data_IF_754619661010
#
_entry.id   IF_754619661010
#
_cell.length_a   1.000
_cell.length_b   1.000
_cell.length_c   1.000
_cell.angle_alpha   90.00
_cell.angle_beta   90.00
_cell.angle_gamma   90.00
#
_symmetry.space_group_name_H-M   'P 1'
#
loop_
_entity.id
_entity.type
_entity.pdbx_description
1 polymer ?
#
# COMPACT_ATOMS: atom_id res chain seq x y z
N UNK A 1 6.30 -34.80 -9.37
CA UNK A 1 5.95 -33.50 -9.84
C UNK A 1 6.36 -33.04 -8.40
N UNK A 2 4.96 -33.06 -7.35
CA UNK A 2 5.26 -32.19 -6.14
C UNK A 2 6.53 -31.64 -5.38
N UNK A 3 7.55 -32.67 -5.16
CA UNK A 3 8.55 -32.68 -4.95
C UNK A 3 9.64 -32.03 -5.56
N UNK A 4 9.45 -32.02 -6.99
CA UNK A 4 10.40 -30.86 -7.89
C UNK A 4 10.39 -29.51 -7.69
N UNK A 5 8.81 -29.13 -7.63
CA UNK A 5 7.75 -27.84 -7.70
C UNK A 5 7.98 -27.41 -6.23
N UNK A 6 8.20 -27.95 -5.66
CA UNK A 6 8.88 -27.65 -3.73
C UNK A 6 10.35 -26.93 -3.36
N UNK A 7 10.81 -28.02 -4.11
CA UNK A 7 12.45 -27.73 -4.42
C UNK A 7 12.54 -26.45 -5.15
N UNK A 8 11.97 -26.14 -6.07
CA UNK A 8 11.91 -25.26 -6.90
C UNK A 8 11.36 -23.67 -6.47
N UNK A 9 10.97 -23.45 -5.76
CA UNK A 9 10.04 -22.62 -4.72
C UNK A 9 11.23 -22.52 -3.64
N UNK A 10 11.34 -23.49 -2.57
CA UNK A 10 12.68 -22.72 -2.13
C UNK A 10 13.61 -22.16 -2.42
N UNK A 11 14.24 -22.67 -3.61
CA UNK A 11 15.39 -22.01 -3.84
C UNK A 11 15.16 -20.76 -4.38
N UNK A 12 14.33 -20.13 -4.88
CA UNK A 12 13.93 -19.06 -5.61
C UNK A 12 13.50 -18.06 -4.39
N UNK A 13 12.77 -19.23 -3.47
CA UNK A 13 12.71 -17.68 -1.98
C UNK A 13 14.07 -17.84 -0.82
N UNK A 14 14.56 -18.90 -1.29
CA UNK A 14 16.08 -18.83 -0.70
C UNK A 14 17.18 -17.34 -1.57
N UNK A 15 17.16 -17.35 -3.07
CA UNK A 15 17.28 -16.68 -3.75
C UNK A 15 16.80 -14.84 -3.48
N UNK A 16 15.44 -15.05 -3.41
CA UNK A 16 14.92 -14.14 -3.19
C UNK A 16 15.53 -13.68 -1.74
N UNK A 17 15.57 -14.15 -0.97
CA UNK A 17 15.75 -13.92 0.85
C UNK A 17 17.07 -12.85 0.64
N UNK A 18 18.11 -13.45 0.03
CA UNK A 18 19.65 -12.69 -0.56
C UNK A 18 19.11 -11.37 -0.57
N UNK A 19 18.36 -11.06 -2.49
CA UNK A 19 18.33 -10.02 -2.87
C UNK A 19 17.36 -8.86 -1.66
N UNK A 20 16.44 -9.54 -1.34
CA UNK A 20 15.54 -8.72 -0.59
C UNK A 20 16.33 -8.17 1.02
N UNK A 21 17.18 -8.55 1.60
CA UNK A 21 18.25 -8.29 2.21
C UNK A 21 18.42 -7.00 2.77
N UNK A 22 19.59 -6.69 3.73
CA UNK A 22 19.87 -5.14 4.03
C UNK A 22 21.20 -5.31 2.91
N UNK A 23 21.63 -3.82 2.86
CA UNK A 23 22.63 -3.65 1.92
C UNK A 23 24.16 -3.99 2.98
N UNK A 24 24.05 -4.13 4.20
CA UNK A 24 25.29 -4.77 5.02
C UNK A 24 25.19 -6.03 5.02
N UNK A 25 24.10 -7.19 4.63
CA UNK A 25 23.72 -8.73 4.12
C UNK A 25 24.48 -8.62 2.66
N UNK A 26 24.65 -7.71 2.00
CA UNK A 26 24.67 -7.68 0.30
C UNK A 26 23.35 -7.96 -0.35
N UNK A 27 22.28 -7.56 -0.17
CA UNK A 27 20.70 -6.82 -0.64
C UNK A 27 20.80 -5.79 -1.27
N UNK A 28 19.80 -5.79 -2.03
CA UNK A 28 19.09 -4.50 -2.21
C UNK A 28 18.47 -3.81 -1.33
N UNK A 29 18.44 -4.02 0.01
CA UNK A 29 17.85 -3.14 0.72
C UNK A 29 16.56 -2.85 1.19
N UNK A 30 15.83 -3.57 0.62
CA UNK A 30 13.82 -3.96 0.71
C UNK A 30 14.13 -4.08 1.98
N UNK A 31 14.83 -5.31 2.87
CA UNK A 31 14.19 -5.13 4.17
C UNK A 31 14.56 -4.15 5.20
N UNK A 32 15.80 -3.27 4.67
CA UNK A 32 16.12 -1.92 5.42
C UNK A 32 14.61 -0.62 5.50
N UNK A 33 14.02 -0.65 4.49
CA UNK A 33 13.32 0.10 4.28
C UNK A 33 11.54 -0.15 4.72
N UNK A 34 11.44 -1.57 4.54
CA UNK A 34 10.20 -2.37 4.94
C UNK A 34 9.93 -2.82 6.38
N UNK A 35 11.00 -2.51 6.66
CA UNK A 35 10.71 -3.73 8.37
C UNK A 35 11.23 -4.63 8.72
N UNK A 36 12.73 -4.86 8.25
CA UNK A 36 13.02 -6.35 7.89
C UNK A 36 12.65 -7.23 7.26
N UNK A 37 13.68 -8.53 7.37
CA UNK A 37 12.97 -9.67 6.58
C UNK A 37 11.58 -10.01 6.88
N UNK A 38 10.78 -9.79 7.46
CA UNK A 38 9.31 -9.84 7.73
C UNK A 38 8.66 -9.36 6.67
N UNK A 39 9.13 -7.90 5.89
CA UNK A 39 8.49 -7.12 5.62
C UNK A 39 7.39 -6.27 6.37
N UNK A 40 7.65 -5.90 7.70
CA UNK A 40 6.39 -5.67 8.71
C UNK A 40 5.82 -4.24 8.87
N UNK A 41 7.02 -3.82 7.86
CA UNK A 41 6.60 -1.61 7.53
C UNK A 41 7.82 -1.56 8.06
N UNK A 42 8.22 0.19 7.96
CA UNK A 42 8.92 0.61 8.22
C UNK A 42 9.47 1.98 8.19
N UNK A 43 10.92 2.79 8.03
CA UNK A 43 10.58 3.73 7.94
C UNK A 43 11.93 3.82 6.81
N UNK A 44 12.11 5.08 6.04
CA UNK A 44 13.33 5.41 4.96
C UNK A 44 13.56 6.87 4.98
N UNK A 45 14.85 7.33 5.37
CA UNK A 45 15.28 8.37 4.66
C UNK A 45 15.05 8.95 3.81
N UNK A 46 13.89 10.66 3.01
CA UNK A 46 14.17 10.89 1.77
C UNK A 46 14.03 12.10 1.65
N UNK A 47 14.83 12.54 0.72
CA UNK A 47 14.61 14.15 0.51
C UNK A 47 13.42 14.82 -0.67
N UNK A 48 12.93 15.40 0.23
CA UNK A 48 11.43 16.07 -0.98
C UNK A 48 12.55 17.43 -1.21
N UNK A 49 12.19 17.76 -2.34
CA UNK A 49 12.24 18.97 -2.49
C UNK A 49 10.90 20.01 -2.76
N UNK A 50 10.91 21.02 -1.85
CA UNK A 50 9.57 21.99 -2.08
C UNK A 50 10.09 22.72 -3.45
N UNK A 51 8.49 22.57 -4.17
CA UNK A 51 8.24 23.26 -5.35
C UNK A 51 8.34 24.08 -5.70
N UNK A 52 7.66 24.95 -4.45
CA UNK A 52 7.74 26.65 -4.87
C UNK A 52 8.97 27.36 -4.33
N UNK A 53 9.65 26.58 -3.20
CA UNK A 53 10.96 27.73 -3.00
C UNK A 53 12.48 27.14 -3.82
N UNK A 54 12.33 25.51 -4.21
CA UNK A 54 13.59 24.76 -4.43
C UNK A 54 14.17 24.17 -2.77
N UNK A 55 14.08 24.37 -2.43
CA UNK A 55 14.28 24.06 -0.81
C UNK A 55 14.29 22.55 -0.52
N UNK A 56 15.41 21.77 -0.55
CA UNK A 56 15.69 20.09 -0.06
C UNK A 56 15.85 20.17 1.46
N UNK A 57 14.38 19.19 1.54
CA UNK A 57 14.83 18.85 3.27
C UNK A 57 14.56 17.18 3.07
N UNK A 58 15.03 16.70 4.28
CA UNK A 58 15.48 15.13 4.76
C UNK A 58 13.97 15.13 5.72
N UNK A 59 13.73 13.71 5.20
CA UNK A 59 11.96 13.73 5.88
C UNK A 59 11.87 11.79 6.09
N UNK A 60 11.68 11.34 7.17
CA UNK A 60 11.24 10.05 7.73
C UNK A 60 9.75 9.25 7.18
N UNK A 61 10.20 8.70 5.80
CA UNK A 61 9.22 8.58 4.87
C UNK A 61 8.47 6.75 5.83
N UNK A 62 7.25 6.60 5.92
CA UNK A 62 6.97 5.45 6.37
C UNK A 62 6.54 4.73 5.36
N UNK A 63 7.67 3.01 5.04
CA UNK A 63 7.82 2.56 4.26
C UNK A 63 6.56 1.45 4.95
N UNK A 64 5.46 1.17 3.67
CA UNK A 64 4.41 0.44 4.40
C UNK A 64 4.90 -1.48 4.19
N UNK A 65 4.62 -1.94 5.26
CA UNK A 65 4.16 -3.31 5.17
C UNK A 65 3.92 -4.47 3.66
N UNK A 66 4.61 -4.76 3.80
CA UNK A 66 4.42 -5.65 2.24
C UNK A 66 4.33 -6.90 2.41
N UNK A 67 4.07 -7.60 4.06
CA UNK A 67 3.37 -8.79 4.25
C UNK A 67 2.47 -9.10 4.22
N UNK A 68 1.48 -8.24 3.21
CA UNK A 68 -0.21 -8.04 3.00
C UNK A 68 -0.08 -7.66 1.83
N UNK A 69 0.90 -7.53 0.91
CA UNK A 69 1.14 -6.94 -0.09
C UNK A 69 -0.23 -7.41 -1.67
N UNK A 70 0.00 -9.21 -1.27
CA UNK A 70 -0.57 -9.68 -2.24
C UNK A 70 -2.04 -10.04 -2.29
N UNK A 71 -2.63 -9.01 -0.72
CA UNK A 71 -4.06 -9.12 -0.83
C UNK A 71 -4.69 -7.70 -1.76
N UNK A 72 -3.91 -6.76 -1.58
CA UNK A 72 -3.90 -5.58 -2.64
C UNK A 72 -3.79 -5.82 -4.15
N UNK A 73 -2.71 -6.01 -4.40
CA UNK A 73 -2.04 -6.24 -5.68
C UNK A 73 -2.20 -7.74 -6.31
N UNK A 74 -1.93 -8.35 -7.44
CA UNK A 74 -1.52 -8.60 -7.94
C UNK A 74 -0.26 -9.51 -8.50
N UNK A 75 0.65 -10.43 -8.73
CA UNK A 75 1.79 -10.85 -9.09
C UNK A 75 2.07 -9.38 -10.32
N UNK A 76 1.23 -9.00 -11.42
CA UNK A 76 1.71 -8.82 -12.38
C UNK A 76 1.79 -7.19 -12.08
N UNK A 77 1.06 -6.71 -10.88
CA UNK A 77 1.02 -5.50 -10.16
C UNK A 77 2.26 -5.34 -9.37
N UNK A 78 2.40 -5.62 -8.68
CA UNK A 78 3.67 -6.38 -7.43
C UNK A 78 4.82 -6.01 -8.41
N UNK A 79 4.89 -6.62 -9.91
CA UNK A 79 6.48 -7.09 -11.02
C UNK A 79 6.26 -5.56 -11.15
N UNK A 80 5.26 -4.92 -11.68
CA UNK A 80 5.19 -3.55 -12.26
C UNK A 80 5.86 -2.11 -11.58
N UNK A 81 5.18 -2.76 -9.81
CA UNK A 81 6.25 -1.84 -8.62
C UNK A 81 7.61 -2.33 -8.84
N UNK A 82 7.99 -3.20 -8.86
CA UNK A 82 9.34 -3.41 -8.32
C UNK A 82 10.16 -3.05 -9.54
N UNK A 83 9.74 -3.16 -10.74
CA UNK A 83 10.51 -3.06 -12.27
C UNK A 83 10.39 -1.12 -12.63
N UNK A 84 9.46 -0.75 -11.95
CA UNK A 84 9.35 1.04 -12.37
C UNK A 84 9.33 1.99 -11.16
N UNK A 85 9.37 1.41 -10.03
CA UNK A 85 9.36 1.81 -8.54
C UNK A 85 8.08 2.51 -8.37
N UNK A 86 7.60 3.29 -7.35
CA UNK A 86 6.97 4.11 -7.59
C UNK A 86 7.32 5.78 -7.26
N UNK A 87 6.79 6.77 -8.14
CA UNK A 87 7.00 8.18 -8.10
C UNK A 87 6.51 8.82 -6.87
N UNK A 88 7.41 9.71 -6.70
CA UNK A 88 7.03 10.56 -5.97
C UNK A 88 7.62 9.72 -4.10
N UNK A 89 7.67 9.24 -4.28
CA UNK A 89 8.49 8.11 -2.90
C UNK A 89 9.85 7.70 -3.14
N UNK A 90 10.21 7.09 -1.92
CA UNK A 90 11.79 6.22 -1.89
C UNK A 90 11.82 5.45 -2.63
N UNK A 91 11.03 4.54 -2.48
CA UNK A 91 10.70 3.13 -3.54
C UNK A 91 11.17 3.58 -5.37
N UNK A 92 12.51 3.51 -5.27
CA UNK A 92 13.15 3.39 -6.92
C UNK A 92 12.74 2.41 -7.84
N UNK A 93 12.80 2.25 -8.85
CA UNK A 93 12.85 1.42 -9.70
C UNK A 93 14.15 0.05 -9.62
N UNK A 94 13.84 -1.25 -9.64
CA UNK A 94 14.70 -1.97 -9.08
C UNK A 94 14.79 -3.30 -10.76
N UNK A 95 13.30 -3.24 -11.71
CA UNK A 95 14.03 -4.24 -12.55
C UNK A 95 14.31 -3.16 -13.73
N UNK A 96 15.64 -4.13 -14.45
CA UNK A 96 16.59 -3.29 -15.62
C UNK A 96 15.62 -2.71 -16.99
N UNK A 97 14.11 -3.14 -17.23
CA UNK A 97 13.24 -2.38 -17.46
C UNK A 97 12.44 -1.01 -17.25
N UNK A 98 12.61 -0.52 -15.95
CA UNK A 98 12.90 0.73 -15.29
C UNK A 98 14.06 1.08 -15.09
N UNK A 99 15.23 1.09 -15.66
CA UNK A 99 16.78 1.55 -14.96
C UNK A 99 17.42 1.21 -13.78
N UNK A 100 16.42 0.12 -12.84
CA UNK A 100 16.94 -0.63 -11.82
C UNK A 100 18.17 -1.76 -12.30
N UNK A 101 19.10 -2.25 -11.43
CA UNK A 101 19.67 -3.48 -11.28
C UNK A 101 19.13 -4.55 -11.68
N UNK A 102 18.12 -5.12 -11.22
CA UNK A 102 17.70 -6.55 -11.35
C UNK A 102 17.29 -6.93 -12.49
N UNK A 103 17.45 -8.25 -13.37
CA UNK A 103 16.88 -8.92 -14.78
C UNK A 103 15.76 -9.30 -13.82
N UNK A 104 15.12 -10.20 -14.80
CA UNK A 104 13.68 -10.30 -14.67
C UNK A 104 13.27 -11.59 -13.75
N UNK A 105 14.53 -12.69 -13.78
CA UNK A 105 14.20 -13.64 -12.63
C UNK A 105 15.10 -13.06 -11.44
N UNK A 106 15.65 -12.49 -11.23
CA UNK A 106 16.06 -11.18 -9.31
C UNK A 106 14.49 -10.88 -9.18
N UNK A 107 13.49 -10.16 -9.74
CA UNK A 107 12.69 -9.73 -9.80
C UNK A 107 11.54 -11.02 -9.17
N UNK A 108 11.58 -12.05 -10.47
CA UNK A 108 10.89 -12.89 -9.70
C UNK A 108 10.80 -13.67 -8.79
N UNK A 109 12.37 -13.82 -8.17
CA UNK A 109 13.10 -14.32 -7.02
C UNK A 109 12.65 -13.52 -5.94
N UNK A 110 12.72 -12.28 -5.88
CA UNK A 110 12.34 -11.25 -4.76
C UNK A 110 10.65 -11.40 -4.75
N UNK A 111 9.97 -11.49 -6.13
CA UNK A 111 8.19 -11.81 -5.77
C UNK A 111 7.96 -13.17 -4.68
N UNK A 112 8.85 -14.37 -5.27
CA UNK A 112 8.36 -15.40 -4.12
C UNK A 112 8.64 -15.48 -3.37
N UNK A 113 9.76 -14.64 -2.58
CA UNK A 113 10.28 -14.41 -1.09
C UNK A 113 9.35 -13.52 -0.26
N UNK A 114 8.64 -12.42 -1.28
CA UNK A 114 7.75 -11.56 -0.82
C UNK A 114 6.32 -12.75 -0.22
N UNK A 115 6.32 -13.15 -1.19
CA UNK A 115 4.92 -14.40 -1.08
C UNK A 115 5.58 -15.25 0.44
N UNK A 116 6.65 -15.43 0.46
CA UNK A 116 6.38 -16.78 1.46
C UNK A 116 6.46 -15.76 2.95
N UNK A 117 6.85 -14.32 2.43
CA UNK A 117 6.96 -13.56 4.61
C UNK A 117 5.16 -13.27 4.45
N UNK A 118 3.93 -13.46 3.60
CA UNK A 118 2.73 -12.87 3.79
C UNK A 118 2.41 -13.75 5.06
N UNK A 119 1.50 -12.39 5.77
CA UNK A 119 0.50 -12.68 6.88
C UNK A 119 -0.25 -13.97 5.89
N UNK A 120 -0.65 -15.34 6.46
CA UNK A 120 -1.44 -16.41 6.18
C UNK A 120 -3.23 -15.19 6.12
N UNK A 121 -3.69 -16.04 5.38
CA UNK A 121 -5.00 -15.79 4.95
C UNK A 121 -5.86 -16.80 5.90
N UNK A 122 -7.20 -16.28 5.78
CA UNK A 122 -8.25 -17.16 6.65
C UNK A 122 -8.65 -18.18 5.63
N UNK A 123 -9.72 -18.97 6.37
CA UNK A 123 -10.07 -19.39 5.43
C UNK A 123 -11.05 -19.38 4.11
N UNK A 124 -11.39 -18.11 4.30
CA UNK A 124 -12.01 -17.41 3.01
C UNK A 124 -11.55 -15.97 1.94
N UNK A 125 -9.76 -16.47 2.30
CA UNK A 125 -8.93 -15.89 1.82
C UNK A 125 -8.61 -14.41 1.93
N UNK A 126 -9.76 -14.05 2.93
CA UNK A 126 -8.92 -12.47 3.68
C UNK A 126 -8.19 -12.53 4.70
N UNK A 127 -7.96 -11.58 5.14
CA UNK A 127 -6.68 -11.08 6.30
C UNK A 127 -7.46 -11.25 7.64
N UNK A 128 -6.59 -12.10 8.42
CA UNK A 128 -7.08 -13.02 9.53
C UNK A 128 -8.11 -11.59 10.45
N UNK A 129 -9.10 -12.04 11.23
CA UNK A 129 -10.43 -11.48 11.82
C UNK A 129 -9.52 -10.62 13.32
N UNK A 130 -8.35 -11.48 13.77
CA UNK A 130 -7.67 -11.19 14.84
C UNK A 130 -6.56 -9.77 14.35
N UNK A 131 -6.16 -9.52 12.80
CA UNK A 131 -5.62 -8.43 12.13
C UNK A 131 -6.96 -7.35 11.80
N UNK A 132 -8.17 -7.78 11.93
CA UNK A 132 -9.19 -6.77 11.18
C UNK A 132 -9.62 -6.48 12.54
N UNK A 133 -9.99 -7.00 13.58
CA UNK A 133 -10.01 -6.50 14.73
C UNK A 133 -8.78 -5.56 15.61
N UNK A 134 -7.67 -5.57 15.35
CA UNK A 134 -6.54 -4.75 15.69
C UNK A 134 -6.45 -3.46 14.56
N UNK A 135 -7.52 -3.71 13.61
CA UNK A 135 -7.53 -2.49 12.84
C UNK A 135 -8.49 -1.56 13.67
N UNK A 136 -10.02 -2.15 13.69
CA UNK A 136 -10.90 -1.68 14.54
C UNK A 136 -10.68 -1.11 15.81
N UNK A 137 -9.64 -1.98 16.50
CA UNK A 137 -9.29 -1.18 18.11
C UNK A 137 -8.33 0.24 17.53
N UNK A 138 -7.28 -0.21 16.48
CA UNK A 138 -6.70 1.43 17.07
C UNK A 138 -7.40 2.54 16.53
N UNK A 139 -8.23 2.69 15.79
CA UNK A 139 -8.96 2.89 15.13
C UNK A 139 -10.12 4.11 16.02
N UNK A 140 -10.60 3.06 16.70
CA UNK A 140 -11.51 3.25 18.11
C UNK A 140 -11.09 3.92 18.78
N UNK A 141 -9.32 3.72 19.22
CA UNK A 141 -8.82 4.29 20.46
C UNK A 141 -8.17 5.77 19.62
N UNK A 142 -7.81 5.66 18.62
CA UNK A 142 -7.56 7.02 18.15
C UNK A 142 -8.53 8.03 17.92
N UNK A 143 -10.21 7.48 17.59
CA UNK A 143 -11.55 8.76 18.27
C UNK A 143 -11.58 8.62 19.78
N UNK A 144 -11.44 7.90 20.82
CA UNK A 144 -11.59 7.95 22.13
C UNK A 144 -10.47 9.10 22.55
N UNK A 145 -9.28 8.85 21.93
CA UNK A 145 -8.14 9.48 22.22
C UNK A 145 -8.53 11.20 21.46
N UNK A 146 -9.49 11.34 20.91
CA UNK A 146 -9.94 12.74 19.85
C UNK A 146 -8.70 13.40 18.88
N UNK A 147 -8.21 12.40 18.67
CA UNK A 147 -7.00 12.32 17.51
C UNK A 147 -7.86 12.73 16.01
N UNK A 148 -8.89 11.91 15.83
CA UNK A 148 -9.77 11.66 14.94
C UNK A 148 -11.36 11.87 15.20
N UNK A 149 -12.39 12.77 14.61
CA UNK A 149 -13.61 12.63 15.05
C UNK A 149 -14.57 11.35 14.83
N UNK A 150 -14.05 10.62 13.86
CA UNK A 150 -15.02 9.49 13.74
C UNK A 150 -14.09 8.45 13.02
N UNK A 151 -14.85 6.84 12.97
CA UNK A 151 -14.05 6.05 12.97
C UNK A 151 -13.50 6.06 11.48
N UNK A 152 -14.31 6.46 10.59
CA UNK A 152 -14.10 6.65 9.11
C UNK A 152 -12.99 7.48 8.94
N UNK A 153 -12.86 8.59 9.38
CA UNK A 153 -11.53 9.59 9.61
C UNK A 153 -10.41 8.47 10.21
N UNK A 154 -10.50 7.83 11.42
CA UNK A 154 -9.33 7.30 12.28
C UNK A 154 -8.70 6.12 11.21
N UNK A 155 -10.07 5.23 10.34
CA UNK A 155 -9.29 4.52 9.53
C UNK A 155 -8.84 4.78 8.00
N UNK A 156 -9.21 5.98 7.40
CA UNK A 156 -9.26 7.00 6.59
C UNK A 156 -7.10 7.25 6.61
N UNK A 157 -7.08 7.47 8.14
CA UNK A 157 -5.69 7.88 8.47
C UNK A 157 -4.75 6.99 9.50
N UNK A 158 -5.22 5.59 8.86
CA UNK A 158 -4.62 4.94 10.42
C UNK A 158 -2.90 4.57 10.17
N UNK A 159 -1.88 4.64 10.86
CA UNK A 159 -0.66 4.53 11.03
C UNK A 159 0.09 3.27 10.78
N UNK A 160 -1.27 2.33 11.37
CA UNK A 160 -0.88 0.45 11.57
C UNK A 160 -0.03 -0.12 10.32
N UNK A 161 1.06 -0.53 10.25
CA UNK A 161 1.79 -1.25 9.26
C UNK A 161 2.12 -0.05 8.37
N UNK A 162 2.91 1.15 8.80
CA UNK A 162 3.36 2.19 8.39
C UNK A 162 2.46 2.37 6.93
N UNK A 163 1.47 2.64 7.26
CA UNK A 163 0.20 3.40 7.08
C UNK A 163 -0.53 2.00 5.43
N UNK A 164 -0.05 0.73 5.94
CA UNK A 164 -0.85 -0.26 4.71
C UNK A 164 -2.04 -0.25 4.81
N UNK A 165 -3.02 -0.08 5.95
CA UNK A 165 -4.15 0.05 5.66
C UNK A 165 -5.09 1.62 5.18
N UNK A 166 -3.80 2.36 5.32
CA UNK A 166 -4.56 4.32 5.38
C UNK A 166 -4.42 4.69 3.93
N UNK A 167 -5.76 5.39 3.45
CA UNK A 167 -6.11 5.89 2.03
C UNK A 167 -5.00 7.14 2.12
N UNK A 168 -4.97 7.71 3.19
CA UNK A 168 -3.92 9.07 2.98
C UNK A 168 -2.66 8.79 2.43
N UNK A 169 -1.99 7.62 2.81
CA UNK A 169 -0.95 7.56 1.97
C UNK A 169 -0.93 8.03 0.41
N UNK A 170 -2.23 7.73 -0.50
CA UNK A 170 -1.85 8.30 -1.63
C UNK A 170 -3.10 9.72 -1.65
N UNK A 171 -4.15 9.89 -0.53
CA UNK A 171 -4.85 10.65 -1.16
C UNK A 171 -4.91 11.84 -0.34
N UNK A 172 -3.62 12.08 0.33
CA UNK A 172 -3.19 13.03 1.67
C UNK A 172 -1.75 13.34 1.23
N UNK A 173 -1.33 14.62 0.42
CA UNK A 173 0.24 14.85 0.48
C UNK A 173 0.99 15.03 1.97
N UNK A 174 2.04 14.29 1.91
CA UNK A 174 2.87 14.64 3.30
C UNK A 174 2.10 13.86 4.01
N UNK A 175 1.56 12.80 4.12
CA UNK A 175 1.01 12.13 5.42
C UNK A 175 1.72 11.01 5.86
N UNK A 176 2.54 10.36 4.11
CA UNK A 176 3.88 9.51 4.58
C UNK A 176 4.88 10.06 5.18
N UNK A 177 5.21 11.17 5.29
CA UNK A 177 6.63 11.56 6.08
C UNK A 177 6.09 12.27 7.32
N UNK A 178 4.83 12.29 8.00
CA UNK A 178 4.43 12.67 9.24
C UNK A 178 3.64 14.61 9.22
N UNK A 179 3.77 14.87 7.61
CA UNK A 179 3.41 16.45 7.33
C UNK A 179 1.92 16.57 6.80
N UNK A 180 0.84 15.66 7.05
CA UNK A 180 -0.12 15.87 6.35
C UNK A 180 -0.80 17.43 5.81
N UNK A 181 -1.04 17.29 4.54
CA UNK A 181 -1.73 18.80 4.00
C UNK A 181 -3.44 18.49 4.52
N UNK A 182 -4.26 19.21 3.50
CA UNK A 182 -5.55 18.67 3.48
C UNK A 182 -5.86 17.24 3.23
N UNK A 183 -6.19 16.71 4.02
CA UNK A 183 -6.74 15.61 4.17
C UNK A 183 -7.97 15.02 3.39
N UNK A 184 -7.29 13.84 2.12
CA UNK A 184 -8.03 13.93 0.97
C UNK A 184 -7.84 14.73 -0.29
N UNK A 185 -7.14 15.72 0.39
CA UNK A 185 -6.44 17.10 -0.55
C UNK A 185 -6.10 16.62 -1.83
N UNK A 186 -5.15 14.90 -2.32
CA UNK A 186 -5.00 14.06 -3.41
C UNK A 186 -3.33 13.93 -2.89
N UNK A 187 -2.53 13.01 -3.85
CA UNK A 187 -1.15 13.14 -3.86
C UNK A 187 -1.01 12.16 -4.73
N UNK A 188 -0.55 10.94 -4.81
CA UNK A 188 -0.30 10.13 -5.49
C UNK A 188 -1.85 9.60 -6.40
N UNK A 189 -3.38 9.98 -5.61
CA UNK A 189 -4.28 9.45 -5.39
C UNK A 189 -4.90 10.75 -6.32
N UNK A 190 -6.01 11.01 -6.54
CA UNK A 190 -6.84 11.70 -7.15
C UNK A 190 -7.03 13.01 -5.69
N UNK A 191 -8.05 13.98 -5.80
CA UNK A 191 -8.20 14.99 -4.44
C UNK A 191 -10.20 14.11 -4.42
N UNK A 192 -10.26 14.04 -3.18
CA UNK A 192 -11.30 13.17 -2.94
C UNK A 192 -12.04 14.59 -2.24
N UNK A 193 -11.61 16.10 -1.69
CA UNK A 193 -12.00 16.48 -1.11
C UNK A 193 -13.69 17.42 -1.89
N UNK A 194 -14.12 18.37 -1.14
CA UNK A 194 -14.99 19.32 -2.05
C UNK A 194 -16.40 18.60 -2.69
N UNK A 195 -16.77 17.29 -2.30
CA UNK A 195 -17.71 16.36 -3.06
C UNK A 195 -17.27 15.56 -4.20
N UNK A 196 -15.93 15.63 -4.17
CA UNK A 196 -15.19 14.56 -5.89
C UNK A 196 -15.91 13.55 -5.60
N UNK A 197 -15.67 13.08 -4.42
CA UNK A 197 -15.88 11.67 -4.15
C UNK A 197 -17.69 11.08 -4.55
N UNK A 198 -18.48 11.75 -4.20
CA UNK A 198 -19.93 11.71 -4.59
C UNK A 198 -20.47 12.48 -6.09
N UNK A 199 -19.92 13.10 -6.75
CA UNK A 199 -19.89 13.42 -8.10
C UNK A 199 -19.25 12.36 -8.88
N UNK A 200 -18.52 11.46 -8.78
CA UNK A 200 -17.74 10.38 -9.04
C UNK A 200 -18.21 8.73 -8.95
N UNK A 201 -18.66 8.83 -7.75
CA UNK A 201 -19.53 8.21 -7.17
C UNK A 201 -21.42 8.00 -6.72
N UNK A 202 -22.17 8.67 -7.69
CA UNK A 202 -23.37 8.78 -6.94
C UNK A 202 -23.89 8.27 -5.64
N UNK A 203 -23.58 6.59 -6.69
CA UNK A 203 -24.44 5.56 -5.69
C UNK A 203 -23.32 5.31 -4.75
N UNK A 204 -23.70 5.08 -3.78
CA UNK A 204 -22.64 4.45 -2.49
C UNK A 204 -22.11 2.96 -2.90
N UNK A 205 -22.84 2.04 -3.21
CA UNK A 205 -22.32 1.29 -3.54
C UNK A 205 -21.96 0.99 -4.46
N UNK A 206 -21.43 1.65 -5.88
CA UNK A 206 -20.14 1.44 -6.74
C UNK A 206 -19.64 2.20 -5.91
N UNK A 207 -18.72 2.95 -4.98
CA UNK A 207 -18.41 3.49 -4.25
C UNK A 207 -17.64 2.05 -3.71
N UNK A 208 -18.43 1.02 -2.76
CA UNK A 208 -18.12 -0.09 -1.77
C UNK A 208 -17.77 -0.95 -3.55
N UNK A 209 -18.12 -1.06 -4.30
CA UNK A 209 -17.39 -1.70 -5.06
C UNK A 209 -16.02 -1.72 -5.83
N UNK A 210 -15.90 -0.46 -5.93
CA UNK A 210 -14.61 0.13 -6.33
C UNK A 210 -13.57 0.31 -5.49
N UNK A 211 -13.76 0.33 -3.76
CA UNK A 211 -12.80 0.32 -2.83
C UNK A 211 -12.67 -1.01 -2.41
N UNK A 212 -13.53 -2.18 -2.93
CA UNK A 212 -13.26 -3.72 -2.79
C UNK A 212 -12.21 -4.41 -3.82
N UNK A 213 -12.63 -4.18 -4.65
CA UNK A 213 -11.90 -4.29 -6.02
C UNK A 213 -10.96 -3.81 -6.30
N UNK A 214 -10.58 -2.42 -6.44
CA UNK A 214 -9.94 -1.29 -6.74
C UNK A 214 -10.00 -1.12 -7.94
N UNK A 215 -8.57 -0.05 -8.65
CA UNK A 215 -8.58 0.30 -9.59
C UNK A 215 -7.99 -0.99 -10.82
N UNK A 216 -8.86 -1.24 -11.87
CA UNK A 216 -8.52 -1.99 -12.92
C UNK A 216 -7.24 -0.97 -14.25
N UNK A 217 -6.42 -1.13 -14.62
CA UNK A 217 -6.18 -0.45 -16.14
C UNK A 217 -7.11 -0.75 -16.83
N UNK A 218 -7.00 0.88 -17.56
CA UNK A 218 -8.50 0.59 -18.82
C UNK A 218 -9.75 0.57 -18.38
N UNK A 219 -10.14 0.00 -17.22
CA UNK A 219 -11.63 -0.50 -17.16
C UNK A 219 -12.62 0.95 -16.56
N UNK A 220 -13.27 1.59 -16.77
CA UNK A 220 -14.38 2.03 -16.36
C UNK A 220 -14.53 2.09 -14.86
N UNK A 221 -14.67 2.92 -14.03
CA UNK A 221 -15.09 3.25 -12.63
C UNK A 221 -16.00 4.46 -12.17
N UNK A 222 -17.27 4.38 -11.87
CA UNK A 222 -17.71 5.61 -11.78
C UNK A 222 -18.21 6.41 -12.71
N UNK A 223 -18.56 7.45 -12.27
CA UNK A 223 -19.13 7.84 -13.69
C UNK A 223 -18.51 8.15 -15.39
N UNK A 224 -17.43 8.82 -14.68
CA UNK A 224 -15.68 8.88 -16.42
C UNK A 224 -14.39 8.87 -15.48
N UNK A 225 -14.40 8.04 -14.58
CA UNK A 225 -13.48 7.73 -14.38
C UNK A 225 -12.76 6.37 -14.82
N UNK A 226 -11.35 6.77 -15.85
CA UNK A 226 -10.67 5.18 -15.89
C UNK A 226 -9.55 4.71 -15.25
N UNK A 227 -9.34 3.15 -14.70
CA UNK A 227 -8.93 3.07 -13.88
C UNK A 227 -7.17 3.24 -14.17
N UNK A 228 -6.42 2.82 -13.68
CA UNK A 228 -4.56 2.73 -13.40
C UNK A 228 -4.34 1.96 -13.33
N UNK A 229 -4.52 0.71 -12.40
CA UNK A 229 -4.44 -0.36 -11.50
C UNK A 229 -3.58 -0.15 -9.86
N UNK A 230 -3.41 1.35 -9.94
CA UNK A 230 -2.88 2.18 -8.88
C UNK A 230 -3.99 2.46 -7.69
N UNK A 231 -4.46 2.50 -7.44
CA UNK A 231 -5.67 2.56 -6.49
C UNK A 231 -5.62 0.67 -6.18
N UNK A 232 -5.33 0.34 -4.83
CA UNK A 232 -5.58 -1.22 -4.63
C UNK A 232 -6.69 -1.57 -3.74
N UNK A 233 -7.07 -3.30 -4.40
CA UNK A 233 -8.08 -3.68 -3.56
C UNK A 233 -7.99 -3.74 -2.03
N UNK A 234 -8.87 -3.45 -1.27
CA UNK A 234 -9.21 -3.65 0.18
C UNK A 234 -9.86 -4.71 0.92
N UNK A 235 -11.10 -4.95 -0.34
CA UNK A 235 -12.24 -5.76 0.08
C UNK A 235 -11.29 -7.27 0.79
N UNK A 236 -10.13 -7.60 0.60
CA UNK A 236 -9.53 -8.71 1.45
C UNK A 236 -9.01 -8.82 2.83
N UNK A 237 -9.07 -7.20 2.75
CA UNK A 237 -7.85 -6.49 3.67
C UNK A 237 -8.97 -5.84 4.94
N UNK A 238 -9.88 -5.43 4.76
CA UNK A 238 -10.67 -4.82 5.56
C UNK A 238 -12.18 -5.36 5.73
N UNK A 239 -12.70 -5.13 6.81
CA UNK A 239 -14.51 -5.73 6.85
C UNK A 239 -15.06 -4.79 6.16
N UNK A 240 -16.66 -5.39 5.82
CA UNK A 240 -17.64 -4.75 5.09
C UNK A 240 -17.84 -3.22 5.74
N UNK A 241 -18.09 -3.31 6.89
CA UNK A 241 -17.95 -2.18 8.01
C UNK A 241 -17.13 -1.19 8.60
N UNK A 242 -15.71 -1.45 8.10
CA UNK A 242 -14.74 -0.87 7.98
C UNK A 242 -14.99 0.18 6.44
N UNK A 243 -14.93 -0.76 5.75
CA UNK A 243 -14.97 0.01 4.09
C UNK A 243 -16.55 1.15 4.33
N UNK A 244 -17.98 0.63 4.67
CA UNK A 244 -18.74 1.46 4.83
C UNK A 244 -17.99 3.13 5.41
N UNK A 245 -17.64 2.89 7.03
CA UNK A 245 -17.09 4.09 7.57
C UNK A 245 -16.30 4.66 6.68
N UNK A 246 -15.30 4.51 5.98
CA UNK A 246 -13.92 5.36 5.73
C UNK A 246 -15.14 5.95 4.15
N UNK A 247 -15.62 5.12 3.72
CA UNK A 247 -16.60 5.77 2.83
C UNK A 247 -17.55 6.87 3.07
N UNK A 248 -18.41 6.40 4.41
CA UNK A 248 -19.11 7.57 4.94
C UNK A 248 -18.35 9.36 5.14
N UNK A 249 -16.84 8.43 6.16
CA UNK A 249 -16.17 9.98 6.10
C UNK A 249 -15.53 10.60 4.86
N UNK A 250 -15.32 9.69 3.46
CA UNK A 250 -14.91 10.20 2.25
C UNK A 250 -15.78 10.96 1.18
N UNK A 251 -17.09 10.69 1.57
CA UNK A 251 -18.14 11.25 1.00
C UNK A 251 -18.98 12.50 1.55
N UNK A 252 -18.54 12.65 3.22
CA UNK A 252 -18.05 14.24 3.64
C UNK A 252 -17.38 15.41 3.81
N UNK A 253 -16.13 14.59 2.97
CA UNK A 253 -15.21 15.98 2.36
C UNK A 253 -15.73 16.22 1.33
#
# INVERSE_FOLDING_TARGET
MVGADKEFQHQFEEWGSGLFATTADGGFNCAGCHGGMKGGGGVASYAITDPTTGEVKQVNWKAPAINTVFYRYSDEEVRFILNYGRPFSPMSAWGLIGGGPMNDQQIQTVIEYVKSIQIPRDENGKLPAAKQQEIQAEAERLVKAKTYSTLGEALFNLDLGSGNFSCARCHTKGWSYGEPQITGGGALGPNLTGGSAVRQFPQRDDMIAFIKGGSELGKKYGQQGQGSGRMPAFGLMLTDDQIAAVIDYVRGL
#
